data_IF_002515797112
#
_entry.id   IF_002515797112
#
_cell.length_a   1.000
_cell.length_b   1.000
_cell.length_c   1.000
_cell.angle_alpha   90.00
_cell.angle_beta   90.00
_cell.angle_gamma   90.00
#
_symmetry.space_group_name_H-M   'P 1'
#
loop_
_entity.id
_entity.type
_entity.pdbx_description
1 polymer ?
#
# COMPACT_ATOMS: atom_id res chain seq x y z
N UNK A 1 10.32 9.34 -5.61
CA UNK A 1 8.70 9.73 -5.96
C UNK A 1 8.90 10.83 -6.60
N UNK A 2 7.69 11.66 -6.55
CA UNK A 2 7.95 12.78 -7.27
C UNK A 2 7.69 13.84 -6.29
N UNK A 3 8.58 15.18 -7.42
CA UNK A 3 8.86 16.57 -6.10
C UNK A 3 8.12 16.28 -5.56
N UNK A 4 7.43 17.46 -4.07
CA UNK A 4 6.53 17.66 -3.28
C UNK A 4 5.61 16.93 -2.74
N UNK A 5 6.12 15.01 -3.16
CA UNK A 5 4.92 14.30 -2.62
C UNK A 5 5.54 14.14 -0.67
N UNK A 6 6.34 14.41 -0.11
CA UNK A 6 6.75 14.74 1.43
C UNK A 6 5.67 15.64 1.63
N UNK A 7 5.05 16.57 1.09
CA UNK A 7 4.56 17.57 1.66
C UNK A 7 2.80 16.97 1.38
N UNK A 8 2.42 15.90 1.26
CA UNK A 8 1.42 15.01 0.81
C UNK A 8 0.41 14.85 2.33
N UNK A 9 1.56 14.07 3.33
CA UNK A 9 0.76 14.13 5.39
C UNK A 9 0.49 15.48 5.66
N UNK A 10 0.89 16.49 5.49
CA UNK A 10 0.23 17.91 5.87
C UNK A 10 -0.86 18.22 5.39
N UNK A 11 -0.59 17.96 3.92
CA UNK A 11 -1.94 18.76 3.14
C UNK A 11 -2.78 17.63 3.11
N UNK A 12 -2.94 16.16 3.59
CA UNK A 12 -4.11 15.54 3.72
C UNK A 12 -4.57 15.54 5.50
N UNK A 13 -3.42 16.09 5.99
CA UNK A 13 -4.45 16.13 7.66
C UNK A 13 -5.09 17.40 7.46
N UNK A 14 -4.15 18.46 6.93
CA UNK A 14 -5.25 19.98 7.08
C UNK A 14 -6.44 19.34 6.19
N UNK A 15 -6.76 18.61 5.71
CA UNK A 15 -8.39 18.23 4.91
C UNK A 15 -9.14 17.83 6.40
N UNK A 16 -8.41 16.63 6.42
CA UNK A 16 -8.85 15.59 7.35
C UNK A 16 -9.29 16.60 8.41
N UNK A 17 -8.98 17.71 9.23
CA UNK A 17 -8.98 18.49 10.09
C UNK A 17 -10.25 19.16 9.78
N UNK A 18 -10.76 19.50 8.68
CA UNK A 18 -12.45 20.42 8.19
C UNK A 18 -12.98 19.21 7.95
N UNK A 19 -13.01 17.77 8.38
CA UNK A 19 -14.31 16.82 8.23
C UNK A 19 -14.89 16.66 9.59
N UNK A 20 -16.53 16.63 9.59
CA UNK A 20 -16.99 16.11 10.62
C UNK A 20 -16.79 14.62 11.35
N UNK A 21 -16.19 14.71 12.57
CA UNK A 21 -16.25 13.39 13.16
C UNK A 21 -17.32 12.60 13.80
N UNK A 22 -18.18 11.06 13.00
CA UNK A 22 -19.06 10.87 13.51
C UNK A 22 -19.36 9.36 14.11
N UNK A 23 -17.90 9.08 14.41
CA UNK A 23 -17.81 7.83 15.40
C UNK A 23 -17.37 7.90 16.55
N UNK A 24 -18.27 8.11 17.91
CA UNK A 24 -18.04 8.43 19.13
C UNK A 24 -16.95 7.59 20.03
N UNK A 25 -17.09 6.25 19.41
CA UNK A 25 -16.18 5.04 19.66
C UNK A 25 -14.66 4.51 19.16
N UNK A 26 -14.65 5.82 18.53
CA UNK A 26 -13.21 5.69 18.00
C UNK A 26 -12.50 6.79 18.63
N UNK A 27 -10.58 6.61 19.08
CA UNK A 27 -9.70 7.35 19.13
C UNK A 27 -9.08 7.12 18.00
N UNK A 28 -8.63 8.44 18.07
CA UNK A 28 -7.57 8.83 16.86
C UNK A 28 -6.95 9.53 17.35
N UNK A 29 -5.17 9.05 17.12
CA UNK A 29 -4.03 9.90 17.92
C UNK A 29 -3.41 10.49 16.51
N UNK A 30 -2.54 11.03 16.36
CA UNK A 30 -1.68 11.62 15.24
C UNK A 30 -0.47 11.27 16.15
N UNK A 31 0.42 10.42 15.72
CA UNK A 31 1.59 10.65 16.32
C UNK A 31 2.82 11.34 15.62
N UNK A 32 2.83 12.24 14.73
CA UNK A 32 3.38 13.17 14.24
C UNK A 32 4.17 12.07 12.81
N UNK A 33 5.66 12.78 12.73
CA UNK A 33 6.13 12.49 10.99
C UNK A 33 7.66 11.68 11.13
N UNK A 34 7.52 10.39 10.77
CA UNK A 34 9.22 10.11 10.59
C UNK A 34 9.34 10.32 9.01
N UNK A 35 10.94 11.67 9.53
CA UNK A 35 10.97 12.03 8.46
C UNK A 35 12.73 11.42 8.21
N UNK A 36 12.76 11.62 7.04
CA UNK A 36 13.60 10.60 5.83
C UNK A 36 14.94 11.87 5.73
N UNK A 37 15.50 12.48 6.82
CA UNK A 37 16.24 13.51 6.72
C UNK A 37 17.55 13.31 5.75
N UNK A 38 18.33 12.38 5.96
CA UNK A 38 19.33 12.03 5.09
C UNK A 38 19.44 11.79 3.86
N UNK A 39 18.11 10.93 3.45
CA UNK A 39 17.76 10.26 2.11
C UNK A 39 17.90 8.70 2.19
N UNK A 40 18.34 8.59 3.53
CA UNK A 40 18.61 7.02 3.40
C UNK A 40 16.98 6.26 4.18
N UNK A 41 16.52 6.14 2.64
CA UNK A 41 14.77 5.11 2.25
C UNK A 41 15.07 4.07 3.20
N UNK A 42 16.15 3.65 3.21
CA UNK A 42 15.93 2.02 3.61
C UNK A 42 16.11 2.11 5.14
N UNK A 43 16.87 2.76 6.06
CA UNK A 43 16.43 3.11 7.51
C UNK A 43 15.17 4.18 7.70
N UNK A 44 14.31 4.06 6.91
CA UNK A 44 13.50 4.90 7.59
C UNK A 44 12.17 3.79 7.56
N UNK A 45 12.59 3.14 6.18
CA UNK A 45 11.42 2.06 5.92
C UNK A 45 11.73 0.90 7.68
N UNK A 46 13.11 0.50 7.66
CA UNK A 46 13.41 0.17 8.71
C UNK A 46 12.55 0.56 10.66
N UNK A 47 13.10 1.52 9.98
CA UNK A 47 11.92 2.42 11.00
C UNK A 47 10.79 2.44 11.50
N UNK A 48 9.78 2.76 9.88
CA UNK A 48 8.71 2.16 10.11
C UNK A 48 7.68 1.42 10.12
N UNK A 49 8.54 -0.07 9.91
CA UNK A 49 8.27 -1.22 9.94
C UNK A 49 7.87 -1.80 11.89
N UNK A 50 9.28 -1.17 12.37
CA UNK A 50 9.20 -1.05 13.82
C UNK A 50 7.78 -0.53 14.30
N UNK A 51 7.45 0.81 14.16
CA UNK A 51 6.73 1.55 14.40
C UNK A 51 5.38 0.83 14.43
N UNK A 52 4.90 0.56 13.25
CA UNK A 52 3.69 -0.76 12.87
C UNK A 52 3.52 -1.72 13.61
N UNK A 53 4.98 -2.61 13.41
CA UNK A 53 4.38 -3.56 14.79
C UNK A 53 4.38 -3.01 15.79
N UNK A 54 4.90 -2.05 16.05
CA UNK A 54 4.65 -2.08 17.44
C UNK A 54 3.45 -1.13 17.99
N UNK A 55 3.02 -0.47 16.90
CA UNK A 55 1.01 -0.53 16.83
C UNK A 55 0.58 -0.81 16.98
N UNK A 56 0.66 -2.45 16.02
CA UNK A 56 -0.32 -3.54 16.08
C UNK A 56 -0.30 -4.63 17.18
N UNK A 57 0.69 -4.77 17.76
CA UNK A 57 0.92 -5.23 19.04
C UNK A 57 -0.28 -4.44 20.28
N UNK A 58 0.23 -3.52 20.17
CA UNK A 58 -0.91 -2.47 21.05
C UNK A 58 -2.27 -2.74 21.04
N UNK A 59 -2.65 -3.21 20.16
CA UNK A 59 -4.06 -3.33 19.50
C UNK A 59 -4.77 -2.34 18.85
N UNK A 60 -3.54 -1.19 17.96
CA UNK A 60 -3.77 0.12 17.50
C UNK A 60 -4.22 -0.60 16.02
N UNK A 61 -5.32 0.53 15.24
CA UNK A 61 -5.46 0.09 13.42
C UNK A 61 -3.76 1.52 13.30
N UNK A 62 -2.99 1.15 12.52
CA UNK A 62 -2.14 1.96 11.87
C UNK A 62 -2.43 3.06 10.66
N UNK A 63 -2.81 4.23 10.41
CA UNK A 63 -2.51 4.70 8.86
C UNK A 63 -1.80 5.53 8.82
N UNK A 64 -0.97 5.06 7.97
CA UNK A 64 0.21 6.02 7.18
C UNK A 64 -0.46 6.63 6.18
N UNK A 65 -0.10 7.62 6.27
CA UNK A 65 0.28 8.80 5.46
C UNK A 65 1.72 9.50 4.79
N UNK A 66 1.74 8.62 3.34
CA UNK A 66 3.22 8.63 2.73
C UNK A 66 3.38 9.51 2.33
N UNK A 67 4.34 9.74 1.87
CA UNK A 67 5.52 10.54 0.60
C UNK A 67 5.11 10.20 -0.46
N UNK A 68 5.89 8.95 -1.06
CA UNK A 68 5.56 8.45 -2.15
C UNK A 68 5.39 6.81 -1.64
N UNK A 69 4.58 5.93 -3.13
CA UNK A 69 4.70 5.16 -2.04
C UNK A 69 5.52 3.64 -2.02
N UNK A 70 6.85 4.37 -1.93
CA UNK A 70 8.16 3.58 -1.03
C UNK A 70 7.64 3.51 0.56
N UNK A 71 6.89 4.05 1.37
CA UNK A 71 6.26 4.01 2.47
C UNK A 71 5.49 2.70 2.64
N UNK A 72 4.95 1.59 1.81
CA UNK A 72 4.29 0.78 1.83
C UNK A 72 5.30 -0.36 1.86
N UNK A 73 6.76 -0.38 1.78
CA UNK A 73 7.53 -1.63 2.33
C UNK A 73 7.39 -1.68 3.47
N UNK A 74 8.06 -0.36 3.87
CA UNK A 74 8.12 -0.57 5.66
C UNK A 74 7.05 -1.09 6.62
N UNK A 75 5.76 0.32 5.77
CA UNK A 75 4.69 -0.49 6.36
C UNK A 75 4.26 -1.96 6.40
N UNK A 76 4.26 -2.70 5.13
CA UNK A 76 4.01 -4.23 4.96
C UNK A 76 4.66 -5.01 5.66
N UNK A 77 6.69 -4.68 6.39
CA UNK A 77 7.23 -5.16 7.19
C UNK A 77 6.74 -5.34 8.21
N UNK A 78 6.47 -4.23 9.01
CA UNK A 78 5.74 -3.95 10.26
C UNK A 78 4.31 -5.16 10.54
N UNK A 79 3.32 -4.50 9.34
CA UNK A 79 2.81 -5.75 9.49
C UNK A 79 2.82 -7.16 9.52
N UNK A 80 3.92 -7.88 8.82
CA UNK A 80 4.02 -8.99 8.75
C UNK A 80 5.01 -9.97 9.74
N UNK A 81 5.42 -8.74 10.26
CA UNK A 81 5.95 -8.88 11.52
C UNK A 81 5.38 -9.04 12.82
N UNK A 82 4.49 -8.03 12.91
CA UNK A 82 3.40 -8.30 14.10
C UNK A 82 2.61 -9.57 13.81
N UNK A 83 2.40 -10.21 12.53
CA UNK A 83 1.44 -11.04 12.11
C UNK A 83 2.12 -12.47 12.91
N UNK A 84 3.92 -12.27 12.57
CA UNK A 84 4.62 -13.84 12.77
C UNK A 84 4.02 -15.05 13.54
N UNK A 85 3.80 -13.98 14.83
CA UNK A 85 3.16 -14.74 16.14
C UNK A 85 1.57 -15.57 15.79
N UNK A 86 1.54 -15.84 14.68
CA UNK A 86 0.84 -16.79 14.10
C UNK A 86 1.04 -17.61 12.95
N UNK A 87 1.60 -18.96 13.00
CA UNK A 87 1.91 -19.50 11.99
C UNK A 87 1.24 -19.03 10.59
N UNK A 88 2.12 -19.43 9.80
CA UNK A 88 1.58 -19.16 8.05
C UNK A 88 0.49 -18.70 8.23
N UNK A 89 0.10 -17.32 8.63
CA UNK A 89 -0.90 -16.43 8.15
C UNK A 89 -0.83 -15.31 6.83
N UNK A 90 -1.39 -15.59 5.68
CA UNK A 90 -1.50 -15.21 4.68
C UNK A 90 -1.98 -13.71 4.55
N UNK A 91 -1.21 -12.74 4.25
CA UNK A 91 -1.45 -11.72 3.83
C UNK A 91 -1.87 -11.38 2.38
N UNK A 92 -3.16 -10.74 2.24
CA UNK A 92 -3.38 -10.18 0.85
C UNK A 92 -3.04 -8.69 0.87
N UNK A 93 -2.43 -8.09 -0.13
CA UNK A 93 -2.19 -6.52 -0.53
C UNK A 93 -3.07 -6.11 -1.62
N UNK A 94 -4.34 -5.19 -1.43
CA UNK A 94 -5.11 -4.50 -1.81
C UNK A 94 -4.19 -3.18 -2.07
N UNK A 95 -3.87 -2.70 -3.62
CA UNK A 95 -3.55 -1.44 -4.01
C UNK A 95 -4.42 -1.19 -5.07
N UNK A 96 -5.03 0.49 -4.34
CA UNK A 96 -5.41 1.19 -5.84
C UNK A 96 -4.59 2.18 -6.27
N UNK A 97 -4.56 1.93 -7.12
CA UNK A 97 -3.19 2.62 -8.38
C UNK A 97 -3.08 2.64 -9.58
N UNK A 98 -2.72 3.68 -10.57
CA UNK A 98 -2.73 3.52 -11.85
C UNK A 98 -1.61 3.18 -12.43
N UNK A 99 -0.51 2.33 -11.34
CA UNK A 99 0.80 1.58 -11.49
C UNK A 99 0.61 0.32 -10.45
N UNK A 100 1.60 -0.52 -10.92
CA UNK A 100 1.99 -2.14 -10.54
C UNK A 100 3.17 -1.97 -9.18
N UNK A 101 4.07 -0.94 -9.48
CA UNK A 101 5.02 -0.50 -8.49
C UNK A 101 6.29 -1.62 -8.40
N UNK A 102 6.47 -2.62 -9.36
CA UNK A 102 6.95 -3.61 -9.49
C UNK A 102 8.31 -3.77 -9.93
N UNK A 103 8.62 -2.34 -10.10
CA UNK A 103 10.21 -2.27 -10.78
C UNK A 103 11.01 -3.01 -10.38
N UNK A 104 11.98 -3.77 -11.39
CA UNK A 104 12.94 -4.39 -9.95
C UNK A 104 13.82 -3.78 -9.54
N UNK A 105 14.40 -3.60 -7.65
CA UNK A 105 15.27 -3.21 -7.53
C UNK A 105 16.62 -3.47 -8.01
N UNK A 106 17.46 -2.41 -8.53
CA UNK A 106 18.99 -1.91 -9.53
C UNK A 106 19.48 -1.68 -8.72
N UNK A 107 19.59 -0.24 -7.75
CA UNK A 107 20.45 0.40 -6.96
C UNK A 107 19.81 0.56 -5.61
N UNK A 108 18.99 1.53 -5.62
CA UNK A 108 18.23 1.85 -4.25
C UNK A 108 16.37 1.45 -3.97
N UNK A 109 15.99 1.39 -3.36
CA UNK A 109 14.54 1.69 -3.28
C UNK A 109 13.93 2.71 -3.80
N UNK A 110 12.86 2.79 -4.00
CA UNK A 110 12.29 3.78 -4.59
C UNK A 110 10.63 3.26 -4.54
N UNK A 111 9.45 4.95 -4.89
CA UNK A 111 8.39 4.31 -4.95
C UNK A 111 7.72 2.87 -6.07
N UNK A 112 8.41 3.07 -7.28
CA UNK A 112 7.63 1.85 -7.91
C UNK A 112 8.39 0.53 -7.80
N UNK A 113 9.53 0.27 -6.70
CA UNK A 113 10.02 -0.97 -6.31
C UNK A 113 9.09 -1.93 -5.07
N UNK A 114 8.38 -1.03 -4.34
CA UNK A 114 7.96 -1.41 -3.19
C UNK A 114 7.18 -2.81 -3.14
N UNK A 115 6.40 -3.00 -4.19
CA UNK A 115 5.48 -4.78 -4.32
C UNK A 115 6.68 -5.33 -4.73
N UNK A 116 7.79 -5.26 -5.60
CA UNK A 116 8.39 -6.14 -6.33
C UNK A 116 9.69 -6.77 -4.93
N UNK A 117 9.74 -5.45 -3.84
CA UNK A 117 10.59 -6.22 -2.92
C UNK A 117 9.49 -7.10 -2.01
N UNK A 118 9.07 -6.47 -1.68
CA UNK A 118 7.16 -7.06 -0.48
C UNK A 118 7.40 -8.59 -1.58
N UNK A 119 7.16 -8.81 -2.66
CA UNK A 119 6.90 -9.80 -3.36
C UNK A 119 8.19 -10.83 -3.47
N UNK A 120 8.80 -10.31 -3.81
CA UNK A 120 10.32 -11.31 -3.80
C UNK A 120 10.76 -11.43 -2.10
N UNK A 121 10.43 -10.98 -1.45
CA UNK A 121 10.86 -11.76 0.33
C UNK A 121 10.04 -12.24 0.82
N UNK A 122 8.33 -11.89 0.40
CA UNK A 122 7.57 -12.13 1.35
C UNK A 122 6.69 -13.08 0.47
N UNK A 123 6.64 -13.63 -0.95
CA UNK A 123 5.80 -13.78 -1.93
C UNK A 123 4.99 -15.72 -2.17
N UNK A 124 5.57 -16.13 -0.89
CA UNK A 124 5.28 -17.36 -0.07
C UNK A 124 4.07 -17.12 0.69
N UNK A 125 3.91 -16.51 1.29
CA UNK A 125 2.72 -16.19 2.10
C UNK A 125 1.85 -14.83 1.85
N UNK A 126 2.16 -13.89 0.76
CA UNK A 126 1.38 -13.07 0.16
C UNK A 126 1.13 -12.80 -1.16
N UNK A 127 0.00 -12.46 -1.20
CA UNK A 127 -0.83 -12.16 -2.51
C UNK A 127 -1.18 -10.68 -2.54
N UNK A 128 -0.74 -10.40 -4.04
CA UNK A 128 -1.26 -9.04 -4.36
C UNK A 128 -2.43 -8.57 -5.73
N UNK A 129 -2.96 -7.76 -4.99
CA UNK A 129 -3.99 -7.20 -5.77
C UNK A 129 -3.86 -5.63 -6.19
N UNK A 130 -3.81 -5.79 -7.44
CA UNK A 130 -3.82 -3.81 -7.99
C UNK A 130 -4.94 -3.50 -8.82
N UNK A 131 -5.99 -2.61 -8.49
CA UNK A 131 -6.91 -2.32 -8.55
C UNK A 131 -7.11 -0.55 -9.65
N UNK A 132 -7.57 -0.19 -10.48
CA UNK A 132 -7.19 0.46 -11.43
C UNK A 132 -6.03 1.20 -12.15
N UNK A 133 -5.22 -0.58 -12.41
CA UNK A 133 -4.32 -0.15 -13.78
C UNK A 133 -4.61 0.48 -14.88
N UNK A 134 -3.79 1.50 -15.15
CA UNK A 134 -3.25 1.79 -16.56
C UNK A 134 -2.49 1.39 -17.33
N UNK A 135 -3.02 0.94 -18.59
CA UNK A 135 -2.24 0.17 -19.68
C UNK A 135 -1.26 1.22 -20.09
N UNK A 136 -1.45 1.97 -20.20
CA UNK A 136 -0.28 3.40 -21.18
C UNK A 136 1.02 3.82 -19.62
N UNK A 137 0.28 3.57 -18.44
CA UNK A 137 1.41 4.02 -17.28
C UNK A 137 2.10 2.71 -16.58
N UNK A 138 2.37 1.57 -17.77
CA UNK A 138 3.06 0.47 -17.43
C UNK A 138 3.52 -0.21 -18.52
N UNK A 139 4.82 -0.43 -18.49
CA UNK A 139 5.77 -0.96 -19.12
C UNK A 139 5.53 -2.71 -19.89
N UNK A 140 5.65 -3.33 -20.80
CA UNK A 140 5.12 -4.46 -20.98
C UNK A 140 5.86 -5.14 -20.21
N UNK A 141 7.32 -5.20 -19.41
CA UNK A 141 8.29 -5.45 -18.89
C UNK A 141 7.34 -5.47 -17.60
N UNK A 142 7.03 -4.63 -16.91
CA UNK A 142 5.88 -4.47 -15.55
C UNK A 142 4.86 -5.67 -15.52
N UNK A 143 3.77 -5.86 -16.75
CA UNK A 143 2.97 -6.68 -17.61
C UNK A 143 3.84 -8.31 -17.04
N UNK A 144 4.79 -8.68 -17.76
CA UNK A 144 5.64 -9.84 -17.75
C UNK A 144 6.15 -10.11 -16.25
N UNK A 145 6.43 -9.06 -15.26
CA UNK A 145 7.02 -9.47 -13.69
C UNK A 145 5.22 -9.83 -13.39
N UNK A 146 4.17 -9.02 -13.72
CA UNK A 146 3.05 -9.09 -12.20
C UNK A 146 2.73 -10.86 -13.09
N UNK A 147 2.79 -10.95 -13.72
CA UNK A 147 2.45 -12.17 -14.53
C UNK A 147 3.90 -13.34 -14.15
N UNK A 148 4.60 -13.41 -13.56
CA UNK A 148 5.51 -14.19 -13.55
C UNK A 148 5.41 -14.20 -11.88
N UNK A 149 4.83 -12.98 -10.74
CA UNK A 149 4.53 -12.75 -10.07
C UNK A 149 3.06 -13.63 -9.48
N UNK A 150 2.34 -14.15 -10.32
CA UNK A 150 0.90 -13.99 -10.21
C UNK A 150 0.45 -12.83 -9.84
N UNK A 151 0.44 -11.81 -9.77
CA UNK A 151 -0.38 -10.32 -9.64
C UNK A 151 -1.72 -10.39 -10.05
N UNK A 152 -2.65 -10.20 -9.30
CA UNK A 152 -4.15 -10.22 -9.70
C UNK A 152 -3.94 -8.68 -9.90
N UNK A 153 -4.42 -8.50 -11.32
CA UNK A 153 -4.96 -7.21 -11.17
C UNK A 153 -5.97 -6.75 -12.20
N UNK A 154 -6.95 -5.68 -11.82
CA UNK A 154 -7.82 -4.99 -12.88
C UNK A 154 -7.50 -3.42 -13.52
N UNK A 155 -7.85 -3.56 -14.81
CA UNK A 155 -7.67 -2.04 -15.34
C UNK A 155 -8.83 -1.28 -14.84
N UNK A 156 -8.12 0.29 -15.29
CA UNK A 156 -9.05 1.32 -14.30
C UNK A 156 -10.51 1.58 -15.43
N UNK A 157 -10.65 1.21 -16.54
CA UNK A 157 -11.79 0.82 -17.03
C UNK A 157 -13.02 -0.35 -16.99
N UNK A 158 -12.68 -1.07 -16.33
CA UNK A 158 -13.25 -2.10 -15.60
C UNK A 158 -13.93 -1.81 -14.24
N UNK A 159 -12.93 -1.02 -13.47
CA UNK A 159 -12.94 -0.51 -12.26
C UNK A 159 -14.43 0.71 -12.28
N UNK A 160 -14.56 1.40 -13.21
CA UNK A 160 -15.82 2.47 -13.63
C UNK A 160 -16.91 1.32 -12.56
N UNK A 161 -18.25 2.40 -12.47
CA UNK A 161 -19.16 2.07 -11.93
C UNK A 161 -20.09 1.20 -12.42
N UNK A 162 -20.04 0.51 -14.00
CA UNK A 162 -21.21 0.27 -14.46
C UNK A 162 -20.57 -1.81 -14.15
N UNK A 163 -19.84 -1.48 -13.51
CA UNK A 163 -18.35 -3.06 -13.27
C UNK A 163 -18.40 -3.31 -11.82
N UNK A 164 -18.85 -2.40 -10.83
CA UNK A 164 -19.28 -2.52 -9.77
C UNK A 164 -19.07 -3.55 -8.73
N UNK A 165 -20.32 -4.95 -9.38
CA UNK A 165 -20.46 -5.99 -8.99
C UNK A 165 -19.39 -6.96 -9.07
N UNK A 166 -18.84 -7.14 -10.11
CA UNK A 166 -17.78 -7.76 -10.83
C UNK A 166 -16.59 -7.21 -9.74
N UNK A 167 -16.05 -6.11 -9.84
CA UNK A 167 -14.75 -5.34 -9.13
C UNK A 167 -15.08 -6.03 -7.45
N UNK A 168 -16.28 -5.76 -7.17
CA UNK A 168 -16.87 -6.00 -5.79
C UNK A 168 -16.64 -7.89 -5.49
N UNK A 169 -17.11 -8.60 -6.22
CA UNK A 169 -16.99 -9.96 -5.91
C UNK A 169 -15.61 -10.53 -6.47
N UNK A 170 -14.72 -9.78 -7.13
CA UNK A 170 -13.03 -10.49 -7.07
C UNK A 170 -12.42 -9.88 -5.35
N UNK A 171 -12.74 -8.70 -5.41
CA UNK A 171 -12.50 -8.62 -4.13
C UNK A 171 -12.64 -9.42 -2.93
N UNK A 172 -14.02 -9.60 -2.60
CA UNK A 172 -14.34 -10.64 -1.86
C UNK A 172 -13.82 -11.92 -1.95
N UNK A 173 -13.53 -12.62 -2.97
CA UNK A 173 -12.98 -13.91 -3.40
C UNK A 173 -11.48 -13.52 -2.82
N UNK A 174 -11.02 -12.31 -3.24
CA UNK A 174 -9.29 -12.12 -2.84
C UNK A 174 -9.30 -12.21 -1.14
N UNK A 175 -10.62 -11.26 -0.49
CA UNK A 175 -10.24 -10.72 0.84
C UNK A 175 -10.87 -12.99 1.50
N UNK A 176 -11.27 -13.47 1.34
CA UNK A 176 -11.75 -14.72 1.73
C UNK A 176 -10.48 -15.84 1.81
N UNK A 177 -9.71 -15.94 1.09
CA UNK A 177 -8.53 -16.42 1.04
C UNK A 177 -7.15 -15.80 1.53
N UNK A 178 -7.22 -14.92 2.42
CA UNK A 178 -6.30 -14.31 3.50
C UNK A 178 -6.37 -14.17 4.62
N UNK A 179 -6.06 -14.12 5.65
CA UNK A 179 -6.08 -14.24 7.45
C UNK A 179 -5.80 -12.64 7.28
N UNK A 180 -5.09 -12.20 6.53
CA UNK A 180 -5.07 -10.19 7.04
C UNK A 180 -4.66 -9.47 5.48
N UNK A 181 -5.35 -8.34 5.82
CA UNK A 181 -5.38 -7.50 5.20
C UNK A 181 -4.30 -6.48 4.57
N UNK A 182 -3.67 -5.69 4.38
CA UNK A 182 -3.08 -4.76 3.90
C UNK A 182 -3.51 -3.74 2.53
N UNK A 183 -3.97 -2.63 3.10
CA UNK A 183 -4.60 -1.87 1.82
C UNK A 183 -3.40 -0.90 2.04
N UNK A 184 -3.42 -0.44 0.52
CA UNK A 184 -2.63 0.95 0.30
C UNK A 184 -3.17 1.92 -0.57
N UNK A 185 -3.17 3.14 -1.15
CA UNK A 185 -3.66 3.57 -2.13
C UNK A 185 -3.14 5.12 -2.62
N UNK A 186 -2.66 4.83 -3.54
CA UNK A 186 -2.26 5.34 -4.76
C UNK A 186 -3.58 6.66 -5.14
N UNK A 187 -2.83 8.16 -4.62
CA UNK A 187 -3.72 8.86 -5.34
C UNK A 187 -3.74 9.39 -6.69
N UNK A 188 -2.59 8.74 -7.15
CA UNK A 188 -2.41 8.75 -8.86
C UNK A 188 -3.98 7.88 -9.74
N UNK A 189 -4.24 6.53 -8.65
CA UNK A 189 -5.61 5.97 -9.28
C UNK A 189 -6.32 6.74 -9.46
N UNK A 190 -6.48 7.89 -8.94
CA UNK A 190 -8.00 8.74 -9.04
C UNK A 190 -7.80 10.00 -9.84
N UNK A 191 -8.85 10.29 -10.59
CA UNK A 191 -8.61 11.37 -10.82
C UNK A 191 -8.38 12.59 -10.68
N UNK A 192 -7.53 13.55 -11.08
CA UNK A 192 -7.47 14.87 -10.59
C UNK A 192 -8.50 15.88 -10.96
N UNK A 193 -9.44 15.45 -11.19
CA UNK A 193 -11.11 16.23 -12.13
C UNK A 193 -11.57 16.75 -10.62
N UNK A 194 -11.56 16.01 -9.27
CA UNK A 194 -12.52 16.15 -8.06
C UNK A 194 -11.34 17.16 -7.56
#
# INVERSE_FOLDING_TARGET
>A
GRVGAAQGPDAIRKQLARLAFHQDSLSISDYGNLLCADGNLEDCQKALSVLTEQFLIQESFPIVLGGGHDVAYGHFVGIHNALQQKENSRIGIINFDAHFDLRPLENQPHSGTSFNQILSEYGSTTEYFALGIQQPANTQELFAIAKEKKVNYLFNDVCENINYKLVISKIHAFIERNDALYLTIDLDGFSSAY
#
